data_IF_732712158666
#
_entry.id   IF_732712158666
#
_cell.length_a   1.000
_cell.length_b   1.000
_cell.length_c   1.000
_cell.angle_alpha   90.00
_cell.angle_beta   90.00
_cell.angle_gamma   90.00
#
_symmetry.space_group_name_H-M   'P 1'
#
loop_
_entity.id
_entity.type
_entity.pdbx_description
1 polymer ?
#
# COMPACT_ATOMS: atom_id res chain seq x y z
N UNK A 1 -38.23 -38.31 -78.55
CA UNK A 1 -37.05 -37.14 -78.89
C UNK A 1 -38.00 -36.25 -78.84
N UNK A 2 -38.18 -35.36 -78.14
CA UNK A 2 -38.84 -33.78 -78.34
C UNK A 2 -38.17 -32.69 -76.90
N UNK A 3 -37.26 -31.91 -77.19
CA UNK A 3 -36.43 -31.22 -76.73
C UNK A 3 -36.94 -29.78 -77.24
N UNK A 4 -37.88 -29.01 -76.24
CA UNK A 4 -38.25 -27.84 -77.19
C UNK A 4 -37.37 -26.52 -76.45
N UNK A 5 -37.44 -25.40 -76.75
CA UNK A 5 -36.80 -24.56 -75.65
C UNK A 5 -36.93 -23.85 -74.66
N UNK A 6 -38.17 -24.11 -74.41
CA UNK A 6 -39.10 -23.27 -72.86
C UNK A 6 -38.24 -24.08 -71.74
N UNK A 7 -37.27 -25.13 -71.51
CA UNK A 7 -37.05 -25.98 -70.86
C UNK A 7 -35.63 -25.23 -69.95
N UNK A 8 -34.70 -24.77 -70.99
CA UNK A 8 -33.55 -23.94 -70.62
C UNK A 8 -34.18 -22.58 -69.62
N UNK A 9 -34.76 -21.64 -70.00
CA UNK A 9 -35.47 -20.58 -69.88
C UNK A 9 -35.54 -20.61 -68.02
N UNK A 10 -36.32 -21.52 -67.84
CA UNK A 10 -37.00 -21.81 -66.43
C UNK A 10 -35.95 -22.03 -65.39
N UNK A 11 -34.48 -22.94 -65.87
CA UNK A 11 -33.78 -23.17 -64.85
C UNK A 11 -32.54 -22.17 -64.52
N UNK A 12 -32.86 -21.21 -65.68
CA UNK A 12 -31.77 -19.90 -65.13
C UNK A 12 -32.39 -19.39 -64.64
N UNK A 13 -33.82 -18.51 -64.52
CA UNK A 13 -34.44 -17.84 -63.58
C UNK A 13 -34.00 -18.49 -61.58
N UNK A 14 -34.61 -20.00 -61.85
CA UNK A 14 -33.97 -20.69 -60.17
C UNK A 14 -32.78 -20.98 -59.95
N UNK A 15 -31.57 -20.58 -60.74
CA UNK A 15 -30.87 -20.28 -60.52
C UNK A 15 -30.08 -18.89 -59.85
N UNK A 16 -30.53 -17.89 -60.63
CA UNK A 16 -30.18 -16.77 -60.07
C UNK A 16 -31.29 -16.17 -58.81
N UNK A 17 -32.42 -16.68 -58.64
CA UNK A 17 -32.96 -16.39 -57.67
C UNK A 17 -32.51 -16.87 -56.38
N UNK A 18 -31.79 -18.31 -56.30
CA UNK A 18 -30.86 -19.14 -55.35
C UNK A 18 -29.49 -18.17 -54.80
N UNK A 19 -28.99 -17.87 -55.44
CA UNK A 19 -27.57 -16.83 -55.53
C UNK A 19 -27.96 -15.88 -54.78
N UNK A 20 -28.75 -15.24 -54.68
CA UNK A 20 -28.99 -13.92 -54.15
C UNK A 20 -29.72 -13.78 -52.66
N UNK A 21 -30.05 -15.26 -52.10
CA UNK A 21 -31.02 -15.45 -50.79
C UNK A 21 -29.64 -15.90 -49.57
N UNK A 22 -28.43 -16.59 -50.96
CA UNK A 22 -27.38 -17.22 -49.77
C UNK A 22 -26.67 -16.04 -49.43
N UNK A 23 -26.29 -14.63 -50.32
CA UNK A 23 -25.46 -13.76 -49.83
C UNK A 23 -25.97 -12.86 -48.84
N UNK A 24 -27.51 -12.44 -49.04
CA UNK A 24 -27.95 -12.40 -48.06
C UNK A 24 -27.98 -12.60 -46.59
N UNK A 25 -28.15 -14.09 -46.18
CA UNK A 25 -28.17 -14.59 -45.14
C UNK A 25 -26.67 -14.63 -44.75
N UNK A 26 -25.58 -14.51 -45.65
CA UNK A 26 -24.34 -14.51 -45.28
C UNK A 26 -24.03 -13.58 -44.85
N UNK A 27 -24.46 -12.25 -45.37
CA UNK A 27 -24.30 -10.47 -44.72
C UNK A 27 -24.98 -10.28 -43.27
N UNK A 28 -26.26 -11.04 -43.39
CA UNK A 28 -27.11 -10.78 -42.47
C UNK A 28 -25.79 -11.35 -40.62
N UNK A 29 -25.41 -12.76 -41.15
CA UNK A 29 -25.04 -13.93 -39.92
C UNK A 29 -23.38 -12.62 -40.10
N UNK A 30 -22.95 -12.55 -40.47
CA UNK A 30 -21.76 -11.65 -41.07
C UNK A 30 -21.91 -10.40 -39.67
N UNK A 31 -22.69 -9.56 -39.77
CA UNK A 31 -23.21 -8.14 -39.26
C UNK A 31 -23.51 -8.40 -37.87
N UNK A 32 -24.05 -9.53 -37.96
CA UNK A 32 -24.72 -10.06 -36.06
C UNK A 32 -23.41 -10.41 -35.38
N UNK A 33 -22.60 -11.31 -35.88
CA UNK A 33 -21.11 -11.56 -35.36
C UNK A 33 -20.30 -10.39 -35.20
N UNK A 34 -20.32 -9.50 -36.23
CA UNK A 34 -19.32 -8.11 -36.06
C UNK A 34 -20.32 -7.13 -34.72
N UNK A 35 -21.35 -7.57 -35.01
CA UNK A 35 -21.94 -6.70 -34.06
C UNK A 35 -21.78 -6.86 -32.89
N UNK A 36 -22.08 -8.29 -32.05
CA UNK A 36 -21.51 -8.96 -31.19
C UNK A 36 -20.44 -8.65 -30.37
N UNK A 37 -19.10 -8.79 -31.32
CA UNK A 37 -17.81 -8.80 -31.41
C UNK A 37 -17.53 -7.34 -30.74
N UNK A 38 -18.26 -6.64 -31.53
CA UNK A 38 -17.75 -4.67 -30.95
C UNK A 38 -18.80 -4.72 -29.95
N UNK A 39 -19.60 -5.55 -29.63
CA UNK A 39 -20.55 -4.79 -28.16
C UNK A 39 -19.65 -5.90 -27.39
N UNK A 40 -19.17 -6.80 -27.16
CA UNK A 40 -18.21 -7.54 -26.05
C UNK A 40 -17.16 -6.80 -26.46
N UNK A 41 -16.49 -6.17 -27.19
CA UNK A 41 -14.95 -4.70 -27.41
C UNK A 41 -15.91 -3.79 -26.63
N UNK A 42 -17.21 -3.11 -26.89
CA UNK A 42 -17.47 -2.05 -25.91
C UNK A 42 -17.47 -1.88 -24.64
N UNK A 43 -17.71 -3.30 -24.10
CA UNK A 43 -17.79 -3.43 -22.45
C UNK A 43 -16.30 -3.88 -21.67
N UNK A 44 -14.97 -4.10 -23.01
CA UNK A 44 -13.91 -4.24 -22.10
C UNK A 44 -13.08 -3.23 -21.45
N UNK A 45 -13.73 -2.11 -22.30
CA UNK A 45 -13.15 -0.63 -22.15
C UNK A 45 -13.36 -0.09 -21.01
N UNK A 46 -14.13 -0.06 -20.26
CA UNK A 46 -14.20 0.77 -18.69
C UNK A 46 -13.32 0.39 -17.73
N UNK A 47 -12.89 -1.25 -17.61
CA UNK A 47 -12.27 -1.41 -16.32
C UNK A 47 -10.53 -1.14 -16.58
N UNK A 48 -10.05 -0.24 -16.68
CA UNK A 48 -9.09 0.64 -16.61
C UNK A 48 -8.86 0.16 -14.49
N UNK A 49 -8.05 -0.94 -14.13
CA UNK A 49 -7.46 -1.53 -13.23
C UNK A 49 -6.61 0.08 -12.92
N UNK A 50 -7.19 0.83 -11.55
CA UNK A 50 -5.78 1.82 -11.36
C UNK A 50 -4.81 1.09 -10.68
N UNK A 51 -3.31 1.38 -11.78
CA UNK A 51 -2.43 0.75 -11.59
C UNK A 51 -1.80 0.87 -9.81
N UNK A 52 -1.63 0.06 -9.38
CA UNK A 52 -1.02 0.15 -7.96
C UNK A 52 0.09 0.78 -8.25
N UNK A 53 0.94 2.03 -8.06
CA UNK A 53 1.99 2.54 -8.30
C UNK A 53 2.52 2.93 -6.71
N UNK A 54 3.08 2.57 -6.21
CA UNK A 54 4.08 2.73 -4.94
C UNK A 54 4.49 3.92 -5.06
N UNK A 55 4.16 4.83 -3.78
CA UNK A 55 4.61 6.14 -4.45
C UNK A 55 5.41 6.68 -2.59
N UNK A 56 6.63 7.01 -2.67
CA UNK A 56 7.71 7.16 -1.83
C UNK A 56 7.96 8.35 -1.46
N UNK A 57 7.62 9.26 -0.90
CA UNK A 57 8.07 10.70 -0.46
C UNK A 57 8.48 10.84 1.05
N UNK A 58 9.58 12.56 1.24
CA UNK A 58 9.16 12.69 2.59
C UNK A 58 8.31 13.02 3.24
N UNK A 59 7.46 12.94 4.51
CA UNK A 59 6.33 13.50 4.85
C UNK A 59 7.39 13.63 6.36
N UNK A 60 7.44 15.08 6.28
CA UNK A 60 7.82 15.76 7.84
C UNK A 60 6.42 15.59 8.60
N UNK A 61 7.17 15.66 10.17
CA UNK A 61 6.12 15.42 10.93
C UNK A 61 6.15 16.41 12.30
N UNK A 62 7.35 16.80 12.74
CA UNK A 62 8.10 17.85 13.51
C UNK A 62 9.47 18.94 12.75
N UNK A 63 10.44 17.74 12.28
CA UNK A 63 11.53 18.58 11.78
C UNK A 63 11.63 17.87 10.76
N UNK A 64 12.64 18.32 9.51
CA UNK A 64 13.19 18.04 8.15
C UNK A 64 14.01 16.71 8.37
N UNK A 65 13.60 15.40 7.46
CA UNK A 65 13.77 14.26 7.27
C UNK A 65 13.79 13.48 8.63
N UNK A 66 12.52 13.69 9.54
CA UNK A 66 12.18 12.77 10.59
C UNK A 66 10.35 12.03 10.08
N UNK A 67 10.39 11.46 8.59
CA UNK A 67 9.14 10.61 8.30
C UNK A 67 9.41 10.49 6.88
N UNK A 68 8.41 9.47 6.80
CA UNK A 68 8.54 9.03 5.20
C UNK A 68 7.07 8.24 5.05
N UNK A 69 6.09 8.99 3.95
CA UNK A 69 5.05 8.58 3.40
C UNK A 69 5.51 7.32 2.35
N UNK A 70 4.72 6.37 2.61
CA UNK A 70 4.71 5.51 1.70
C UNK A 70 3.81 4.74 1.38
N UNK A 71 2.59 5.13 0.35
CA UNK A 71 1.80 4.62 -0.77
C UNK A 71 1.44 3.31 -1.48
N UNK A 72 1.02 2.87 -1.21
CA UNK A 72 0.80 1.28 -1.36
C UNK A 72 -0.33 1.45 -1.86
N UNK A 73 -1.12 1.79 -1.99
CA UNK A 73 -3.41 1.80 -2.45
C UNK A 73 -3.02 2.72 -3.49
N UNK A 74 -3.82 2.70 -4.86
CA UNK A 74 -4.58 3.23 -5.86
C UNK A 74 -5.51 4.42 -4.97
N UNK A 75 -6.08 4.62 -3.86
CA UNK A 75 -6.98 5.64 -3.37
C UNK A 75 -6.03 6.50 -2.46
N UNK A 76 -4.41 6.06 -2.26
CA UNK A 76 -3.57 7.18 -1.72
C UNK A 76 -2.98 6.47 -0.37
N UNK A 77 -3.71 5.51 0.22
CA UNK A 77 -3.93 5.25 1.18
C UNK A 77 -2.55 4.36 1.67
N UNK A 78 -1.67 4.43 2.51
CA UNK A 78 -0.54 3.73 2.92
C UNK A 78 0.33 3.59 4.36
N UNK A 79 1.27 3.86 4.45
CA UNK A 79 2.29 3.85 5.84
C UNK A 79 2.79 5.17 5.90
N UNK A 80 2.90 6.04 7.15
CA UNK A 80 3.81 7.05 7.20
C UNK A 80 4.97 6.38 8.85
N UNK A 81 5.98 6.35 7.86
CA UNK A 81 6.94 6.19 8.72
C UNK A 81 7.64 6.76 9.84
N UNK A 82 7.27 6.92 10.65
CA UNK A 82 8.83 7.85 11.33
C UNK A 82 10.17 7.36 11.76
N UNK A 83 10.82 8.35 11.51
CA UNK A 83 12.07 8.27 11.59
C UNK A 83 12.80 8.73 12.29
N UNK A 84 13.60 7.81 13.25
CA UNK A 84 14.41 8.21 14.78
C UNK A 84 15.61 7.61 14.57
N UNK A 85 16.52 8.42 15.13
CA UNK A 85 18.20 7.81 15.36
C UNK A 85 18.52 7.67 16.65
N UNK A 86 19.24 6.90 16.86
CA UNK A 86 20.18 6.43 18.02
C UNK A 86 21.94 6.83 17.99
N UNK A 87 21.41 8.10 19.55
CA UNK A 87 22.58 8.80 19.41
C UNK A 87 23.19 8.25 20.93
N UNK A 88 22.91 7.76 21.81
CA UNK A 88 22.98 7.07 23.00
C UNK A 88 24.97 6.82 23.39
N UNK A 89 25.16 6.59 21.94
CA UNK A 89 27.00 6.55 21.71
C UNK A 89 27.17 7.76 20.99
N UNK A 90 28.04 8.47 21.60
CA UNK A 90 28.36 10.44 21.18
C UNK A 90 29.11 10.14 19.82
N UNK A 91 29.94 8.98 19.80
CA UNK A 91 30.50 9.15 18.21
C UNK A 91 29.96 8.62 16.97
N UNK A 92 28.45 7.74 17.31
CA UNK A 92 28.08 7.15 16.58
C UNK A 92 26.57 7.52 16.45
N UNK A 93 25.95 7.68 15.01
CA UNK A 93 24.45 7.77 14.45
C UNK A 93 24.06 7.00 13.71
N UNK A 94 23.24 6.30 13.94
CA UNK A 94 22.18 5.19 13.61
C UNK A 94 20.54 5.23 13.35
N UNK A 95 20.44 4.30 12.84
CA UNK A 95 18.67 4.18 12.60
C UNK A 95 17.83 3.66 14.25
N UNK A 96 16.72 4.15 14.82
CA UNK A 96 16.39 3.15 15.36
C UNK A 96 15.37 3.27 15.38
N UNK A 97 14.90 1.60 14.82
CA UNK A 97 13.75 1.27 14.00
C UNK A 97 12.09 1.20 14.90
N UNK A 98 11.16 1.92 14.26
CA UNK A 98 9.97 2.34 14.86
C UNK A 98 9.10 0.82 14.05
N UNK A 99 8.74 0.48 14.44
CA UNK A 99 7.41 -0.96 13.59
C UNK A 99 6.37 0.03 13.73
N UNK A 100 5.83 0.26 14.40
CA UNK A 100 4.54 1.13 14.74
C UNK A 100 4.54 2.32 14.08
N UNK A 101 3.99 2.00 12.96
CA UNK A 101 3.79 3.27 11.57
C UNK A 101 2.24 3.99 11.71
N UNK A 102 2.27 5.15 11.20
CA UNK A 102 0.79 5.84 11.64
C UNK A 102 0.38 4.88 9.94
N UNK A 103 -0.93 4.78 10.20
CA UNK A 103 -1.95 5.11 8.76
C UNK A 103 -1.80 6.10 7.94
N UNK A 104 -1.47 6.07 6.24
CA UNK A 104 -1.27 7.67 5.96
C UNK A 104 -2.61 7.50 4.63
N UNK A 105 -3.13 8.82 4.72
CA UNK A 105 -4.23 8.82 3.73
C UNK A 105 -4.02 10.08 2.92
N UNK A 106 -4.80 10.25 1.96
CA UNK A 106 -4.61 11.00 1.11
C UNK A 106 -3.51 11.01 0.32
N UNK A 107 -2.64 10.45 0.32
CA UNK A 107 -1.03 10.15 -0.06
C UNK A 107 -0.75 11.07 -1.61
N UNK A 108 -1.43 10.00 -2.68
CA UNK A 108 -1.51 11.00 -3.86
C UNK A 108 -2.10 12.30 -4.23
N UNK A 109 -2.79 12.57 -3.17
CA UNK A 109 -3.45 14.45 -3.17
C UNK A 109 -2.11 15.11 -2.66
N UNK A 110 -2.44 16.91 -2.30
CA UNK A 110 -2.25 17.75 -2.48
C UNK A 110 -1.87 17.82 -0.97
N UNK A 111 -3.10 17.07 0.14
CA UNK A 111 -2.52 17.08 1.70
C UNK A 111 -2.12 15.76 2.50
N UNK A 112 -1.60 15.38 2.14
CA UNK A 112 -1.83 13.50 2.87
C UNK A 112 -1.52 14.32 4.57
N UNK A 113 -2.16 13.40 5.41
CA UNK A 113 -2.07 13.23 6.56
C UNK A 113 -2.07 11.89 7.02
N UNK A 114 -1.76 11.77 8.70
CA UNK A 114 -1.50 10.49 9.17
C UNK A 114 -2.68 10.53 10.30
N UNK A 115 -3.46 9.58 10.66
CA UNK A 115 -3.92 9.12 11.91
C UNK A 115 -4.58 7.91 12.15
N UNK A 116 -4.35 7.29 13.35
CA UNK A 116 -4.63 6.31 13.94
C UNK A 116 -2.95 5.15 13.05
N UNK A 117 -2.72 3.83 14.40
CA UNK A 117 -1.77 2.96 13.64
C UNK A 117 -2.17 1.73 12.30
N UNK A 118 -1.01 1.74 11.53
CA UNK A 118 -1.22 0.92 10.34
C UNK A 118 -0.99 -0.30 11.35
N UNK A 119 -0.79 -1.42 10.99
CA UNK A 119 -0.74 -2.90 11.18
C UNK A 119 1.19 -2.63 10.71
N UNK A 120 1.58 -3.49 12.05
CA UNK A 120 3.06 -3.93 11.62
C UNK A 120 3.37 -4.77 10.35
N UNK A 121 2.91 -5.43 10.14
CA UNK A 121 2.77 -6.40 9.09
C UNK A 121 3.03 -5.14 7.39
N UNK A 122 2.16 -4.37 7.53
CA UNK A 122 2.69 -3.43 6.57
C UNK A 122 3.80 -2.64 6.71
N UNK A 123 3.92 -2.26 7.69
CA UNK A 123 5.67 -1.21 7.93
C UNK A 123 6.60 -2.36 7.56
N UNK A 124 6.03 -3.52 7.53
CA UNK A 124 7.44 -4.77 7.08
C UNK A 124 7.05 -4.89 5.69
N UNK A 125 5.93 -4.88 5.06
CA UNK A 125 5.74 -4.66 3.61
C UNK A 125 6.75 -3.83 2.84
N UNK A 126 6.57 -2.59 3.68
CA UNK A 126 7.12 -1.55 2.92
C UNK A 126 8.70 -1.27 3.21
N UNK A 127 9.01 -1.67 4.37
CA UNK A 127 10.67 -1.51 4.16
C UNK A 127 10.92 -2.71 3.58
N UNK A 128 10.09 -3.83 3.20
CA UNK A 128 10.58 -4.72 2.48
C UNK A 128 11.13 -4.73 1.27
N UNK A 129 10.74 -3.54 0.22
CA UNK A 129 10.76 -2.69 -1.08
C UNK A 129 12.27 -2.09 -0.67
N UNK A 130 12.61 -2.49 -1.54
CA UNK A 130 14.25 -1.71 -1.91
C UNK A 130 14.28 -0.50 -2.39
N UNK A 131 13.31 0.46 -3.10
CA UNK A 131 13.45 1.53 -3.26
C UNK A 131 13.16 2.59 -1.54
N UNK A 132 11.80 1.87 -1.35
CA UNK A 132 11.95 2.60 0.62
C UNK A 132 13.39 2.69 1.52
N UNK A 133 13.75 1.16 1.35
CA UNK A 133 15.40 1.06 2.20
C UNK A 133 15.94 2.40 1.70
N UNK A 134 16.20 2.77 0.13
CA UNK A 134 16.92 3.97 -0.19
C UNK A 134 17.15 4.89 0.27
N UNK A 135 15.62 5.33 0.03
CA UNK A 135 14.65 6.61 0.38
C UNK A 135 15.29 6.51 1.72
N UNK A 136 14.78 5.52 3.17
CA UNK A 136 14.75 5.44 4.05
C UNK A 136 16.41 5.55 4.56
N UNK A 137 17.21 5.11 4.13
CA UNK A 137 19.09 5.35 4.42
C UNK A 137 19.68 6.81 4.21
N UNK A 138 18.34 7.57 2.78
CA UNK A 138 18.83 9.32 2.90
C UNK A 138 18.32 9.84 4.12
N UNK A 139 16.96 9.47 4.12
CA UNK A 139 16.32 10.96 5.32
C UNK A 139 17.23 10.53 6.75
N UNK A 140 17.36 8.90 6.64
CA UNK A 140 17.83 9.27 7.87
C UNK A 140 19.33 9.52 8.18
N UNK A 141 20.13 9.36 7.32
CA UNK A 141 21.96 9.82 7.26
C UNK A 141 21.69 11.85 7.50
N UNK A 142 20.66 12.57 6.84
CA UNK A 142 20.10 13.83 6.70
C UNK A 142 19.66 14.07 8.10
N UNK A 143 18.48 13.26 8.63
CA UNK A 143 18.54 13.23 10.22
C UNK A 143 19.58 13.32 10.79
N UNK A 144 19.90 12.52 10.77
CA UNK A 144 21.74 12.11 11.44
C UNK A 144 22.79 13.51 11.71
N UNK A 145 22.59 13.86 10.18
CA UNK A 145 23.50 15.15 10.51
C UNK A 145 22.64 16.68 10.87
N UNK A 146 21.60 16.39 11.03
CA UNK A 146 20.94 17.59 11.59
C UNK A 146 20.76 17.59 13.14
N UNK A 147 20.71 16.29 14.00
CA UNK A 147 20.77 15.89 15.15
C UNK A 147 21.67 15.70 15.72
N UNK A 148 22.98 15.05 15.24
CA UNK A 148 24.38 14.74 15.97
C UNK A 148 25.22 15.11 14.56
N UNK A 149 25.58 16.25 14.23
CA UNK A 149 26.61 16.76 13.23
C UNK A 149 27.77 16.16 13.27
N UNK A 150 28.45 15.88 14.53
CA UNK A 150 29.87 15.36 14.34
C UNK A 150 29.88 13.51 14.93
N UNK A 151 29.03 12.79 14.93
CA UNK A 151 28.66 11.64 14.96
C UNK A 151 29.34 11.05 13.31
N UNK A 152 29.80 10.07 13.59
CA UNK A 152 29.65 9.10 12.43
C UNK A 152 28.25 8.33 12.20
N UNK A 153 27.45 8.74 10.56
CA UNK A 153 26.63 7.91 10.50
C UNK A 153 26.97 6.38 10.06
N UNK A 154 25.89 5.11 10.63
CA UNK A 154 26.01 3.84 10.01
C UNK A 154 24.46 3.27 10.38
N UNK A 155 24.53 3.04 9.05
CA UNK A 155 23.77 2.39 8.76
C UNK A 155 23.31 1.14 9.11
N UNK A 156 21.91 0.84 9.81
CA UNK A 156 21.79 -0.35 10.18
C UNK A 156 20.46 -0.76 9.37
N UNK A 157 20.19 -2.14 8.93
CA UNK A 157 19.00 -2.70 8.20
C UNK A 157 17.67 -2.22 8.88
N UNK A 158 16.37 -2.36 8.58
CA UNK A 158 15.14 -1.99 9.41
C UNK A 158 14.89 -4.10 9.22
N UNK A 159 14.38 -4.31 10.36
CA UNK A 159 13.64 -5.59 10.88
C UNK A 159 13.03 -6.23 9.20
N UNK A 160 13.06 -7.00 8.67
CA UNK A 160 12.42 -7.66 7.14
C UNK A 160 11.71 -8.57 7.32
N UNK A 161 11.37 -9.10 9.21
CA UNK A 161 10.21 -10.16 8.91
C UNK A 161 10.00 -9.60 10.72
N UNK A 162 9.05 -10.40 11.38
CA UNK A 162 8.54 -10.19 12.47
C UNK A 162 9.18 -10.94 13.47
N UNK A 163 9.84 -11.76 13.44
CA UNK A 163 10.99 -12.03 14.07
C UNK A 163 11.66 -11.12 14.57
N UNK A 164 12.43 -10.64 13.88
CA UNK A 164 13.59 -9.01 14.17
C UNK A 164 13.00 -8.35 14.78
N UNK A 165 11.38 -8.31 15.09
CA UNK A 165 11.07 -7.05 15.75
C UNK A 165 11.18 -7.13 17.18
N UNK A 166 12.41 -6.84 17.97
CA UNK A 166 12.54 -6.76 19.24
C UNK A 166 11.41 -5.96 20.13
N UNK A 167 10.91 -6.67 20.85
CA UNK A 167 10.07 -6.29 21.44
C UNK A 167 10.18 -4.79 22.67
N UNK A 168 9.34 -4.07 22.53
CA UNK A 168 9.87 -3.12 23.55
C UNK A 168 10.05 -3.30 25.14
N UNK A 169 11.33 -4.01 25.72
CA UNK A 169 11.12 -3.82 27.14
C UNK A 169 10.65 -2.62 27.57
N UNK A 170 9.41 -2.76 28.68
CA UNK A 170 9.18 -1.88 29.42
C UNK A 170 9.13 -2.15 30.62
N UNK A 171 10.70 -1.78 31.46
CA UNK A 171 10.93 -2.59 33.05
C UNK A 171 9.71 -1.78 33.85
N UNK A 172 9.24 -0.52 33.66
CA UNK A 172 8.06 0.03 34.70
C UNK A 172 7.16 -0.44 34.55
N UNK A 173 6.60 -1.55 33.55
CA UNK A 173 5.42 -2.02 33.74
C UNK A 173 5.47 -3.71 34.41
N UNK A 174 6.84 -3.95 33.91
CA UNK A 174 7.37 -4.92 34.51
C UNK A 174 7.67 -5.53 36.27
N UNK A 175 8.14 -4.26 36.74
CA UNK A 175 7.97 -4.17 38.00
C UNK A 175 6.24 -4.27 39.11
N UNK A 176 6.20 -4.78 39.94
CA UNK A 176 4.97 -4.16 40.80
C UNK A 176 4.74 -2.81 41.17
N UNK A 177 3.83 -2.18 41.26
CA UNK A 177 3.35 -0.84 41.45
C UNK A 177 4.50 -0.16 42.41
N UNK A 178 5.23 0.65 41.95
CA UNK A 178 6.20 1.08 43.25
C UNK A 178 5.49 2.04 44.23
N UNK A 179 3.93 2.13 44.02
CA UNK A 179 3.22 2.94 45.24
C UNK A 179 2.70 1.51 45.63
N UNK A 180 2.51 1.51 47.43
CA UNK A 180 2.19 1.01 48.55
C UNK A 180 1.09 0.69 47.89
N UNK A 181 -0.03 -0.19 48.14
CA UNK A 181 -1.44 -0.06 48.38
C UNK A 181 -2.04 1.30 49.34
N UNK A 182 -3.11 1.85 48.77
CA UNK A 182 -3.73 2.93 49.76
C UNK A 182 -3.78 2.58 50.95
N UNK A 183 -4.54 1.70 51.19
CA UNK A 183 -5.20 1.26 52.37
C UNK A 183 -4.14 0.63 53.17
N UNK A 184 -3.08 -0.12 52.47
CA UNK A 184 -2.08 -0.61 53.23
C UNK A 184 -1.17 0.61 53.67
N UNK A 185 -0.90 1.76 53.46
CA UNK A 185 -0.30 2.72 53.84
C UNK A 185 -1.18 3.66 54.83
N UNK A 186 -1.93 3.83 54.16
CA UNK A 186 -3.18 3.92 55.70
C UNK A 186 -3.10 3.49 57.06
N UNK A 187 -3.67 2.47 56.89
CA UNK A 187 -3.34 1.43 58.04
C UNK A 187 -2.18 1.58 59.17
N UNK A 188 -0.91 1.66 58.23
CA UNK A 188 0.74 2.22 58.54
C UNK A 188 0.47 3.38 59.10
N UNK A 189 0.00 4.55 58.68
CA UNK A 189 -0.25 6.03 59.16
C UNK A 189 -0.91 5.71 60.39
N UNK A 190 -2.34 5.38 60.32
CA UNK A 190 -3.02 5.08 61.51
C UNK A 190 -2.57 3.94 62.54
N UNK A 191 -1.74 3.13 62.81
CA UNK A 191 -0.99 2.82 63.43
C UNK A 191 0.42 3.24 63.98
N UNK A 192 1.12 4.24 63.42
CA UNK A 192 1.87 5.55 63.86
C UNK A 192 1.40 6.52 64.74
N UNK A 193 0.21 6.86 64.28
CA UNK A 193 -0.72 7.92 65.07
C UNK A 193 -1.15 7.46 66.53
N UNK A 194 -1.32 6.04 66.61
CA UNK A 194 -2.08 5.62 67.35
C UNK A 194 -0.61 5.32 68.87
N UNK A 195 0.24 5.03 68.18
CA UNK A 195 1.39 4.82 69.52
C UNK A 195 2.18 5.75 70.15
N UNK A 196 1.39 7.13 70.08
CA UNK A 196 1.85 8.16 71.11
C UNK A 196 0.47 8.64 72.01
#
# INVERSE_FOLDING_TARGET
MVSGPWHQAMVDLAILGRYTMTCQRGIELMVRLLTMVVMAGLLSACAQKKATTWKVFPLQRNTPHDGLAVVSQPDGYGVHLYLETETSDPGVCSPRWLPDSARLFNGNGSAPFSSGLAPRSEFLSAVNRRDVRNTLKQELEALCKLRAPKARWQWLEPPLNPSELTPVSLPALEHPDLLTDPVEEQEREDKLLKED
#
